data_IF_768951230041
#
_entry.id   IF_768951230041
#
_cell.length_a   1.000
_cell.length_b   1.000
_cell.length_c   1.000
_cell.angle_alpha   90.00
_cell.angle_beta   90.00
_cell.angle_gamma   90.00
#
_symmetry.space_group_name_H-M   'P 1'
#
loop_
_entity.id
_entity.type
_entity.pdbx_description
1 polymer ?
#
# COMPACT_ATOMS: atom_id res chain seq x y z
N UNK A 1 -8.04 15.70 -10.49
CA UNK A 1 -8.19 13.80 -10.79
C UNK A 1 -7.06 13.43 -11.39
N UNK A 2 -6.30 12.23 -10.31
CA UNK A 2 -5.05 11.79 -11.44
C UNK A 2 -5.27 11.29 -11.82
N UNK A 3 -4.83 11.32 -13.60
CA UNK A 3 -4.79 11.11 -14.69
C UNK A 3 -3.67 9.39 -14.87
N UNK A 4 -4.27 8.36 -15.19
CA UNK A 4 -3.23 7.41 -15.05
C UNK A 4 -1.83 8.03 -16.31
N UNK A 5 -1.10 6.77 -16.04
CA UNK A 5 0.10 7.07 -17.09
C UNK A 5 -0.17 7.05 -18.83
N UNK A 6 -0.09 8.20 -19.40
CA UNK A 6 -0.64 8.31 -20.60
C UNK A 6 0.12 7.51 -21.74
N UNK A 7 1.45 7.24 -21.32
CA UNK A 7 2.41 6.06 -21.84
C UNK A 7 2.36 4.54 -21.85
N UNK A 8 2.06 4.40 -20.41
CA UNK A 8 1.65 2.80 -19.89
C UNK A 8 0.36 2.93 -18.99
N UNK A 9 -1.04 2.35 -19.65
CA UNK A 9 -1.75 2.01 -19.28
C UNK A 9 -2.16 1.21 -18.56
N UNK A 10 -2.14 0.92 -17.41
CA UNK A 10 -2.13 -0.28 -15.98
C UNK A 10 -3.48 -0.31 -15.82
N UNK A 11 -4.05 -1.71 -15.87
CA UNK A 11 -5.24 -2.34 -15.05
C UNK A 11 -5.09 -2.41 -13.57
N UNK A 12 -6.08 -1.62 -13.01
CA UNK A 12 -6.14 -1.54 -11.26
C UNK A 12 -7.12 -2.43 -10.66
N UNK A 13 -6.88 -3.81 -9.71
CA UNK A 13 -7.67 -4.64 -8.91
C UNK A 13 -7.06 -4.11 -7.62
N UNK A 14 -8.88 -4.12 -7.13
CA UNK A 14 -9.03 -3.67 -5.81
C UNK A 14 -9.46 -4.76 -4.98
N UNK A 15 -9.39 -6.03 -4.54
CA UNK A 15 -9.70 -7.27 -4.48
C UNK A 15 -10.46 -6.71 -3.04
N UNK A 16 -11.68 -7.45 -2.44
CA UNK A 16 -12.27 -7.02 -1.12
C UNK A 16 -11.75 -8.37 -0.30
N UNK A 17 -10.50 -7.67 0.51
CA UNK A 17 -10.12 -8.97 1.28
C UNK A 17 -10.54 -8.81 2.57
N UNK A 18 -12.45 -8.20 3.10
CA UNK A 18 -12.80 -8.56 4.34
C UNK A 18 -13.57 -9.14 3.99
N UNK A 19 -14.11 -9.47 2.93
CA UNK A 19 -15.67 -10.32 2.70
C UNK A 19 -16.85 -9.46 2.63
N UNK A 20 -16.85 -8.63 2.86
CA UNK A 20 -17.81 -7.41 2.82
C UNK A 20 -18.05 -7.05 4.45
N UNK A 21 -17.19 -7.29 5.03
CA UNK A 21 -16.69 -6.87 6.95
C UNK A 21 -15.36 -6.04 6.90
N UNK A 22 -15.76 -4.93 6.04
CA UNK A 22 -14.83 -3.91 6.25
C UNK A 22 -14.66 -3.26 8.17
N UNK A 23 -13.57 -2.84 8.43
CA UNK A 23 -13.93 -1.43 9.67
C UNK A 23 -14.90 -0.62 9.20
N UNK A 24 -15.83 -0.57 10.29
CA UNK A 24 -16.99 0.53 10.55
C UNK A 24 -16.10 1.89 10.47
N UNK A 25 -16.64 3.07 9.48
CA UNK A 25 -16.11 4.32 9.24
C UNK A 25 -16.30 5.08 11.01
N UNK A 26 -17.54 4.71 11.24
CA UNK A 26 -17.97 5.27 13.05
C UNK A 26 -16.67 5.06 13.59
N UNK A 27 -16.22 3.86 13.51
CA UNK A 27 -15.10 3.69 15.36
C UNK A 27 -13.71 4.66 14.44
N UNK A 28 -13.61 5.41 13.43
CA UNK A 28 -12.72 6.61 13.00
C UNK A 28 -12.60 7.53 13.52
N UNK A 29 -12.04 8.85 14.03
CA UNK A 29 -10.85 8.04 14.66
C UNK A 29 -11.10 7.53 15.80
N UNK A 30 -9.93 6.61 16.24
CA UNK A 30 -10.35 5.78 17.46
C UNK A 30 -9.87 6.93 18.39
N UNK A 31 -10.72 7.41 19.08
CA UNK A 31 -10.72 8.56 20.37
C UNK A 31 -11.35 8.15 21.43
N UNK A 32 -12.37 7.10 21.72
CA UNK A 32 -12.94 6.95 22.70
C UNK A 32 -12.53 5.37 23.08
N UNK A 33 -12.38 5.04 24.05
CA UNK A 33 -12.14 3.88 24.45
C UNK A 33 -13.27 2.64 23.99
N UNK A 34 -14.38 3.00 23.41
CA UNK A 34 -14.91 1.98 23.12
C UNK A 34 -14.44 2.03 21.20
N UNK A 35 -14.28 3.04 20.79
CA UNK A 35 -13.90 2.97 19.36
C UNK A 35 -12.55 1.86 19.33
N UNK A 36 -11.01 2.55 20.19
CA UNK A 36 -10.41 2.12 20.49
C UNK A 36 -10.30 0.46 20.28
N UNK A 37 -11.44 -0.09 21.25
CA UNK A 37 -11.34 -1.16 21.33
C UNK A 37 -11.70 -2.00 20.19
N UNK A 38 -13.11 -1.45 19.18
CA UNK A 38 -13.33 -2.19 18.36
C UNK A 38 -12.27 -1.97 16.92
N UNK A 39 -11.78 -1.14 16.87
CA UNK A 39 -10.52 -0.97 16.09
C UNK A 39 -9.36 -2.06 16.44
N UNK A 40 -8.87 -1.95 17.69
CA UNK A 40 -8.31 -3.31 18.10
C UNK A 40 -8.54 -4.48 17.78
N UNK A 41 -9.62 -4.95 17.99
CA UNK A 41 -9.94 -5.75 17.57
C UNK A 41 -10.31 -6.35 16.19
N UNK A 42 -10.52 -5.22 15.34
CA UNK A 42 -10.67 -5.54 13.78
C UNK A 42 -9.42 -5.97 13.53
N UNK A 43 -8.05 -5.21 13.36
CA UNK A 43 -7.10 -5.79 13.37
C UNK A 43 -6.42 -6.71 13.74
N UNK A 44 -6.68 -7.22 15.03
CA UNK A 44 -6.76 -8.43 15.82
C UNK A 44 -7.00 -9.67 15.02
N UNK A 45 -8.56 -9.95 14.60
CA UNK A 45 -8.93 -10.36 14.19
C UNK A 45 -9.90 -11.11 12.46
N UNK A 46 -9.31 -9.53 12.35
CA UNK A 46 -10.48 -9.77 10.86
C UNK A 46 -8.93 -9.30 9.75
N UNK A 47 -8.36 -8.39 10.46
CA UNK A 47 -7.28 -8.05 9.71
C UNK A 47 -5.64 -8.36 9.74
N UNK A 48 -5.50 -9.33 10.66
CA UNK A 48 -3.99 -9.94 10.87
C UNK A 48 -3.07 -10.15 9.42
N UNK A 49 -2.25 -9.72 9.23
CA UNK A 49 -1.72 -10.54 8.01
C UNK A 49 -2.25 -11.97 7.65
N UNK A 50 -1.72 -13.35 8.54
CA UNK A 50 -2.24 -14.34 7.79
C UNK A 50 -3.60 -14.78 7.08
N UNK A 51 -4.36 -13.92 7.71
CA UNK A 51 -5.69 -13.93 7.02
C UNK A 51 -6.01 -13.59 5.33
N UNK A 52 -4.62 -12.55 5.44
CA UNK A 52 -4.66 -11.83 3.70
C UNK A 52 -3.78 -12.43 2.81
N UNK A 53 -2.74 -12.88 3.44
CA UNK A 53 -1.51 -13.21 3.01
C UNK A 53 -1.46 -14.60 1.83
N UNK A 54 -2.03 -15.46 2.34
CA UNK A 54 -2.23 -16.35 1.93
C UNK A 54 -3.27 -16.74 0.01
N UNK A 55 -3.96 -15.32 0.50
CA UNK A 55 -5.13 -15.42 -0.30
C UNK A 55 -4.73 -14.44 -1.61
N UNK A 56 -3.75 -13.66 -1.60
CA UNK A 56 -3.12 -12.69 -2.53
C UNK A 56 -2.57 -13.90 -3.97
N UNK A 57 -1.90 -14.88 -4.01
CA UNK A 57 -1.78 -15.58 -5.02
C UNK A 57 -2.84 -16.15 -5.27
N UNK A 58 -3.81 -16.30 -4.72
CA UNK A 58 -4.75 -17.02 -5.65
C UNK A 58 -6.03 -15.78 -6.17
N UNK A 59 -5.96 -14.73 -5.35
CA UNK A 59 -6.55 -13.86 -6.24
C UNK A 59 -6.13 -13.19 -7.59
N UNK A 60 -4.80 -13.18 -7.66
CA UNK A 60 -3.77 -12.72 -9.15
C UNK A 60 -3.95 -13.63 -10.00
N UNK A 61 -4.23 -15.28 -9.06
CA UNK A 61 -4.40 -16.23 -10.54
C UNK A 61 -5.66 -16.61 -10.87
N UNK A 62 -6.95 -16.29 -9.97
CA UNK A 62 -7.96 -15.88 -10.76
C UNK A 62 -8.14 -14.71 -11.24
N UNK A 63 -7.53 -13.76 -10.74
CA UNK A 63 -7.41 -12.39 -11.97
C UNK A 63 -7.10 -12.63 -13.55
N UNK A 64 -6.03 -12.96 -13.76
CA UNK A 64 -5.33 -13.65 -15.08
C UNK A 64 -6.31 -14.79 -15.35
N UNK A 65 -6.78 -15.73 -14.96
CA UNK A 65 -7.55 -16.43 -15.38
C UNK A 65 -9.13 -15.58 -16.42
N UNK A 66 -9.77 -14.77 -15.47
CA UNK A 66 -10.86 -14.46 -15.41
C UNK A 66 -11.14 -12.94 -16.32
N UNK A 67 -10.29 -12.44 -16.04
CA UNK A 67 -9.83 -10.65 -16.56
C UNK A 67 -8.71 -10.24 -17.86
N UNK A 68 -7.73 -11.35 -17.79
CA UNK A 68 -6.81 -10.93 -18.77
C UNK A 68 -7.69 -11.57 -20.64
N UNK A 69 -7.33 -10.43 -21.22
CA UNK A 69 -7.73 -10.70 -22.53
C UNK A 69 -7.23 -11.81 -23.38
N UNK A 70 -7.91 -12.90 -23.71
CA UNK A 70 -7.02 -14.20 -24.54
C UNK A 70 -7.01 -15.39 -23.23
N UNK A 71 -7.05 -14.91 -21.70
CA UNK A 71 -6.39 -15.92 -20.90
C UNK A 71 -5.51 -16.18 -20.46
N UNK A 72 -4.37 -15.60 -21.09
CA UNK A 72 -2.50 -15.99 -21.14
C UNK A 72 -2.40 -15.33 -19.54
N UNK A 73 -3.27 -14.87 -19.06
CA UNK A 73 -2.71 -13.98 -17.69
C UNK A 73 -1.75 -12.50 -18.20
N UNK A 74 -1.44 -11.80 -17.07
CA UNK A 74 -1.10 -9.99 -17.38
C UNK A 74 0.29 -10.49 -16.78
N UNK A 75 1.64 -9.86 -17.84
CA UNK A 75 2.33 -9.95 -18.38
C UNK A 75 3.42 -9.65 -16.63
N UNK A 76 3.35 -8.40 -16.05
CA UNK A 76 3.72 -8.48 -14.75
C UNK A 76 2.35 -7.68 -13.89
N UNK A 77 2.69 -7.85 -12.13
CA UNK A 77 2.59 -7.15 -11.58
C UNK A 77 3.40 -6.63 -10.82
N UNK A 78 2.47 -5.52 -10.16
CA UNK A 78 3.25 -4.67 -9.19
C UNK A 78 1.36 -4.48 -8.07
N UNK A 79 2.16 -4.15 -6.69
CA UNK A 79 1.48 -3.78 -5.82
C UNK A 79 1.66 -2.61 -4.99
N UNK A 80 0.11 -1.88 -4.87
CA UNK A 80 0.58 -0.55 -3.93
C UNK A 80 -0.38 -0.73 -2.74
N UNK A 81 -0.08 -0.62 -1.58
CA UNK A 81 -0.42 -1.11 -0.39
C UNK A 81 -0.48 0.31 0.52
N UNK A 82 -1.81 0.70 0.52
CA UNK A 82 -2.19 1.89 1.44
C UNK A 82 -3.18 1.85 2.82
N UNK A 83 -2.12 2.48 4.53
CA UNK A 83 -2.05 1.73 5.69
C UNK A 83 -2.06 0.66 5.74
N UNK A 84 -2.71 -0.04 6.50
CA UNK A 84 -2.75 -1.47 6.78
C UNK A 84 -2.25 -1.87 5.74
N UNK A 85 -2.54 -1.96 4.01
CA UNK A 85 -1.97 -2.50 2.87
C UNK A 85 -0.39 -2.13 2.54
N UNK A 86 0.24 -1.05 3.36
CA UNK A 86 1.60 -1.21 3.51
C UNK A 86 2.19 -2.43 4.23
N UNK A 87 1.76 -3.00 4.96
CA UNK A 87 2.19 -4.15 6.03
C UNK A 87 1.85 -5.22 5.10
N UNK A 88 0.93 -4.84 4.41
CA UNK A 88 0.55 -6.63 3.72
C UNK A 88 1.44 -6.55 2.60
N UNK A 89 1.61 -5.19 1.97
CA UNK A 89 3.21 -4.91 0.99
C UNK A 89 3.97 -4.91 0.69
N UNK A 90 4.80 -4.96 2.07
CA UNK A 90 5.86 -5.04 2.42
C UNK A 90 6.57 -6.90 2.83
N UNK A 91 4.79 -7.41 3.52
CA UNK A 91 5.56 -8.71 3.72
C UNK A 91 5.33 -9.27 2.08
N UNK A 92 4.47 -9.52 0.90
CA UNK A 92 4.10 -9.80 0.05
C UNK A 92 5.51 -9.47 -1.24
N UNK A 93 6.48 -8.50 -0.60
CA UNK A 93 8.09 -8.15 -1.28
C UNK A 93 8.95 -9.29 -0.73
N UNK A 94 8.32 -10.30 0.21
CA UNK A 94 9.53 -10.74 0.16
C UNK A 94 10.19 -12.32 -1.16
N UNK A 95 11.45 -12.98 -0.64
CA UNK A 95 11.35 -14.50 -1.74
C UNK A 95 10.22 -14.81 -2.14
N UNK A 96 10.33 -15.16 -3.47
CA UNK A 96 9.36 -16.12 -4.36
C UNK A 96 8.04 -15.36 -4.47
N UNK A 97 8.27 -13.47 -4.29
CA UNK A 97 6.65 -12.69 -4.36
C UNK A 97 6.60 -12.94 -6.47
N UNK A 98 5.48 -12.78 -6.43
CA UNK A 98 5.16 -12.81 -7.29
C UNK A 98 4.91 -11.54 -8.14
N UNK A 99 4.98 -10.32 -7.36
CA UNK A 99 5.28 -8.85 -8.08
C UNK A 99 6.57 -8.31 -8.36
N UNK A 100 6.38 -7.46 -9.40
CA UNK A 100 7.70 -6.98 -9.62
C UNK A 100 8.07 -5.82 -9.05
N UNK A 101 7.37 -4.93 -8.52
CA UNK A 101 7.81 -3.76 -7.62
C UNK A 101 6.54 -3.75 -6.32
N UNK A 102 6.80 -2.75 -5.62
CA UNK A 102 6.03 -2.46 -4.92
C UNK A 102 5.90 -1.16 -3.82
N UNK A 103 4.87 -0.68 -3.72
CA UNK A 103 4.52 0.64 -3.05
C UNK A 103 3.69 0.41 -1.78
N UNK A 104 4.42 1.31 -0.66
CA UNK A 104 3.94 1.92 0.50
C UNK A 104 3.37 3.18 0.68
N UNK A 105 1.99 3.23 0.63
CA UNK A 105 1.39 4.51 1.16
C UNK A 105 1.07 4.80 2.18
N UNK A 106 1.16 5.86 3.41
CA UNK A 106 1.75 6.09 4.75
C UNK A 106 1.54 4.63 5.45
N UNK A 107 2.03 4.05 5.54
CA UNK A 107 2.12 2.54 5.94
C UNK A 107 2.17 1.98 7.46
N UNK A 108 1.18 1.38 7.82
CA UNK A 108 0.44 1.67 9.42
C UNK A 108 1.82 0.41 9.55
N UNK A 109 1.89 0.36 10.73
CA UNK A 109 2.38 -1.26 11.53
C UNK A 109 4.15 -1.38 10.76
N UNK A 110 4.98 -0.20 10.37
CA UNK A 110 6.13 -0.75 9.52
C UNK A 110 6.81 -1.52 10.62
N UNK A 111 7.71 -2.31 10.41
CA UNK A 111 8.79 -3.36 10.88
C UNK A 111 10.07 -3.05 10.02
N UNK A 112 11.27 -2.47 10.31
CA UNK A 112 12.11 -2.34 9.47
C UNK A 112 12.85 -3.66 9.58
N UNK A 113 12.36 -4.83 10.07
CA UNK A 113 13.03 -6.19 9.65
C UNK A 113 12.73 -6.34 8.67
N UNK A 114 11.52 -6.26 7.92
CA UNK A 114 10.59 -6.93 6.93
C UNK A 114 11.21 -6.53 5.54
N UNK A 115 12.15 -5.35 6.24
CA UNK A 115 13.44 -4.74 4.61
C UNK A 115 14.05 -6.10 4.30
N UNK A 116 14.33 -6.76 5.53
CA UNK A 116 15.96 -7.48 5.00
C UNK A 116 15.53 -8.52 4.15
N UNK A 117 14.13 -8.51 4.54
CA UNK A 117 13.79 -9.88 3.56
C UNK A 117 12.92 -9.71 2.06
N UNK A 118 13.11 -8.44 1.66
CA UNK A 118 12.25 -7.43 0.92
C UNK A 118 13.19 -7.87 -0.38
N UNK A 119 12.83 -8.51 -2.00
CA UNK A 119 13.90 -8.89 -2.66
C UNK A 119 13.17 -7.94 -4.26
N UNK A 120 12.52 -7.18 -4.03
CA UNK A 120 11.96 -6.48 -5.18
C UNK A 120 12.35 -4.95 -5.47
N UNK A 121 12.05 -4.31 -6.11
CA UNK A 121 12.05 -2.61 -6.00
C UNK A 121 11.21 -2.16 -5.03
N UNK A 122 11.28 -1.33 -3.92
CA UNK A 122 10.41 -0.87 -2.83
C UNK A 122 10.27 0.76 -2.76
N UNK A 123 9.12 1.00 -3.36
CA UNK A 123 8.36 2.43 -2.71
C UNK A 123 7.92 2.87 -1.35
N UNK A 124 8.28 3.58 -0.96
CA UNK A 124 7.64 3.86 -0.07
C UNK A 124 7.35 5.55 0.75
N UNK A 125 5.90 6.05 0.74
CA UNK A 125 5.82 7.58 0.61
C UNK A 125 5.02 7.49 2.24
N UNK A 126 6.00 8.32 2.99
CA UNK A 126 5.16 8.13 4.57
C UNK A 126 4.82 9.44 4.67
N UNK A 127 4.06 9.67 5.72
CA UNK A 127 3.42 10.86 6.08
C UNK A 127 4.28 10.96 7.43
N UNK A 128 3.43 12.68 7.96
CA UNK A 128 3.77 12.78 9.86
C UNK A 128 3.61 11.90 10.50
N UNK A 129 2.69 11.04 10.42
CA UNK A 129 2.42 10.35 11.44
C UNK A 129 2.51 8.90 11.80
N UNK A 130 3.98 8.45 10.80
CA UNK A 130 4.61 7.62 10.85
C UNK A 130 5.95 7.68 11.44
N UNK A 131 6.42 6.70 12.70
CA UNK A 131 7.58 7.21 12.96
C UNK A 131 8.86 7.17 12.09
N UNK A 132 9.36 8.68 11.94
CA UNK A 132 10.60 8.91 10.82
C UNK A 132 11.85 7.94 11.41
N UNK A 133 11.78 7.48 12.45
CA UNK A 133 13.58 6.14 12.71
C UNK A 133 13.14 4.95 11.86
N UNK A 134 11.74 4.74 12.08
CA UNK A 134 11.45 3.37 11.76
C UNK A 134 11.08 3.21 10.38
N UNK A 135 10.72 4.56 9.62
CA UNK A 135 10.78 4.55 8.51
C UNK A 135 12.62 4.57 7.84
N UNK A 136 13.51 5.32 8.27
CA UNK A 136 14.84 5.54 8.05
C UNK A 136 15.50 3.78 7.94
N UNK A 137 15.14 3.54 9.07
CA UNK A 137 15.47 2.06 9.53
C UNK A 137 15.36 1.25 8.35
N UNK A 138 14.34 1.09 8.22
CA UNK A 138 13.22 0.43 7.38
C UNK A 138 14.14 0.51 5.31
N UNK A 139 13.99 1.88 5.22
CA UNK A 139 15.04 2.32 4.06
C UNK A 139 16.44 2.06 4.32
N UNK A 140 17.43 1.96 5.66
CA UNK A 140 18.49 1.34 5.30
C UNK A 140 18.36 -0.05 5.23
N UNK A 141 17.70 -0.82 6.01
CA UNK A 141 17.53 -2.45 5.80
C UNK A 141 17.57 -2.38 4.33
N UNK A 142 16.48 -2.35 3.49
CA UNK A 142 16.68 -2.11 2.33
C UNK A 142 17.37 -2.38 1.17
N UNK A 143 17.82 -3.52 0.79
CA UNK A 143 18.72 -3.92 -0.32
C UNK A 143 18.36 -4.37 -1.56
N UNK A 144 17.32 -3.38 -2.16
CA UNK A 144 16.81 -3.38 -3.81
C UNK A 144 16.46 -2.11 -4.25
N UNK A 145 16.38 -1.58 -5.30
CA UNK A 145 16.36 -0.50 -6.07
C UNK A 145 15.18 0.31 -5.01
N UNK A 146 15.12 1.29 -4.73
CA UNK A 146 14.21 1.94 -3.45
C UNK A 146 14.14 3.67 -3.55
N UNK A 147 12.77 3.73 -3.41
CA UNK A 147 12.54 5.42 -3.11
C UNK A 147 11.93 5.31 -2.01
N UNK A 148 12.35 6.60 -1.09
CA UNK A 148 11.49 6.24 0.18
C UNK A 148 11.41 7.83 0.67
N UNK A 149 10.53 8.15 0.94
CA UNK A 149 9.57 10.05 1.16
C UNK A 149 9.59 10.38 1.87
N UNK A 150 9.31 10.78 3.14
CA UNK A 150 8.64 11.51 3.93
C UNK A 150 7.76 12.79 3.74
N UNK A 151 6.40 12.89 3.63
CA UNK A 151 5.89 14.06 3.95
C UNK A 151 5.12 14.46 4.62
N UNK A 152 6.41 15.40 5.53
CA UNK A 152 6.38 15.84 6.68
C UNK A 152 5.40 16.93 6.73
N UNK A 153 4.33 17.34 5.95
CA UNK A 153 3.28 18.15 6.56
C UNK A 153 1.81 17.39 5.92
N UNK A 154 1.81 16.16 5.71
CA UNK A 154 0.78 15.62 5.18
C UNK A 154 0.55 14.34 6.09
N UNK A 155 -1.11 14.37 6.91
CA UNK A 155 -1.17 13.07 7.61
C UNK A 155 -1.52 11.76 6.88
N UNK A 156 -1.72 10.40 7.98
CA UNK A 156 -1.92 9.30 7.60
C UNK A 156 -3.02 9.57 6.75
N UNK A 157 -2.72 8.65 5.50
CA UNK A 157 -4.20 8.85 4.71
C UNK A 157 -4.35 10.02 3.68
N UNK A 158 -3.53 10.43 3.40
CA UNK A 158 -3.47 12.31 2.83
C UNK A 158 -3.94 12.01 1.31
N UNK A 159 -3.14 10.81 0.86
CA UNK A 159 -3.19 10.02 -0.47
C UNK A 159 -4.37 8.96 -0.81
N UNK A 160 -5.41 9.27 0.10
CA UNK A 160 -6.24 8.33 0.29
C UNK A 160 -7.52 9.21 1.24
N UNK A 161 -8.51 8.57 1.81
CA UNK A 161 -9.92 9.39 1.76
C UNK A 161 -9.32 10.60 2.92
N UNK A 162 -8.51 10.32 3.32
CA UNK A 162 -8.36 11.50 4.43
C UNK A 162 -7.49 12.72 4.13
N UNK A 163 -7.30 12.76 2.53
CA UNK A 163 -6.89 14.05 2.24
C UNK A 163 -7.61 15.54 1.61
N UNK A 164 -7.92 16.03 2.57
CA UNK A 164 -8.54 17.43 2.34
C UNK A 164 -8.39 18.42 0.80
N UNK A 165 -8.24 18.10 -0.02
CA UNK A 165 -8.47 18.17 -1.73
C UNK A 165 -8.97 19.73 -1.67
N UNK A 166 -9.41 20.75 -0.77
CA UNK A 166 -10.09 21.54 -0.81
C UNK A 166 -8.43 22.39 -0.32
N UNK A 167 -7.39 21.90 0.64
CA UNK A 167 -6.53 22.72 1.03
C UNK A 167 -5.35 22.68 -0.48
N UNK A 168 -5.00 23.69 -0.81
CA UNK A 168 -4.17 23.95 -2.41
C UNK A 168 -2.34 22.86 -1.99
N UNK A 169 -2.40 23.35 -1.07
CA UNK A 169 -1.05 22.60 -0.05
C UNK A 169 -1.27 20.90 -0.36
N UNK A 170 -2.00 20.31 0.36
CA UNK A 170 -2.39 18.66 0.24
C UNK A 170 -3.23 18.79 -0.99
N UNK A 171 -3.85 19.42 -1.69
CA UNK A 171 -4.21 18.64 -2.91
C UNK A 171 -2.74 18.99 -4.02
N UNK A 172 -1.66 19.90 -3.80
CA UNK A 172 -0.25 19.31 -4.38
C UNK A 172 0.26 18.10 -4.10
N UNK A 173 0.63 17.85 -3.11
CA UNK A 173 1.34 16.43 -2.46
C UNK A 173 0.17 15.30 -2.37
N UNK A 174 -0.93 15.28 -2.79
CA UNK A 174 -1.75 14.48 -2.85
C UNK A 174 -1.18 13.81 -4.55
N UNK A 175 -0.99 14.56 -5.37
CA UNK A 175 -0.60 14.78 -6.86
C UNK A 175 0.59 14.25 -6.94
N UNK A 176 1.45 15.15 -6.58
CA UNK A 176 3.15 14.69 -6.37
C UNK A 176 2.73 13.23 -5.85
N UNK A 177 2.57 12.58 -4.57
CA UNK A 177 2.59 11.37 -4.17
C UNK A 177 2.31 10.58 -5.59
N UNK A 178 1.13 10.95 -5.94
CA UNK A 178 0.35 9.42 -7.40
C UNK A 178 1.36 9.76 -8.35
N UNK A 179 2.25 10.93 -8.90
CA UNK A 179 3.23 11.10 -9.91
C UNK A 179 4.28 9.93 -9.47
N UNK A 180 4.93 9.92 -7.82
CA UNK A 180 5.59 9.11 -7.76
C UNK A 180 5.72 7.53 -7.51
N UNK A 181 4.14 7.25 -7.56
CA UNK A 181 3.41 5.87 -7.26
C UNK A 181 3.49 5.30 -8.65
N UNK A 182 3.22 6.36 -10.00
CA UNK A 182 3.02 5.87 -11.27
C UNK A 182 4.62 5.91 -11.97
N UNK A 183 5.49 6.79 -11.54
CA UNK A 183 7.28 7.03 -11.94
C UNK A 183 7.76 5.64 -11.53
N UNK A 184 7.81 5.48 -10.62
CA UNK A 184 8.07 4.23 -9.36
C UNK A 184 7.75 3.00 -10.52
N UNK A 185 6.52 2.87 -10.81
CA UNK A 185 5.61 1.30 -11.48
C UNK A 185 6.50 1.48 -12.88
N UNK A 186 6.25 2.93 -13.81
CA UNK A 186 6.75 2.93 -15.61
C UNK A 186 8.00 2.34 -15.04
N UNK A 187 8.66 2.69 -14.03
CA UNK A 187 10.63 2.09 -13.88
C UNK A 187 10.72 0.72 -13.97
N UNK A 188 9.49 -0.24 -13.06
CA UNK A 188 9.84 -1.37 -12.75
C UNK A 188 8.89 -2.43 -13.39
N UNK A 189 7.48 -1.71 -13.40
CA UNK A 189 6.69 -3.07 -14.44
C UNK A 189 7.28 -3.57 -16.01
#
# INVERSE_FOLDING_TARGET
MSTSDAERKYRVFMPDFFDGSPADIAWYPPDTDEKKEKWGAFFKDRAPPPNTLPRVPRVVEEINKNFCPGGAGFKSWGIVGYCWGGKITSLLSAKDTLFKAAVQVHPAMIDPKEALEVTIPMCILASMDEDPNEIEKYKDNLKVEKLVETYGDQIHGWMSARGDLKNPTVKKEYENGYKSVIAFFRAHL
#
